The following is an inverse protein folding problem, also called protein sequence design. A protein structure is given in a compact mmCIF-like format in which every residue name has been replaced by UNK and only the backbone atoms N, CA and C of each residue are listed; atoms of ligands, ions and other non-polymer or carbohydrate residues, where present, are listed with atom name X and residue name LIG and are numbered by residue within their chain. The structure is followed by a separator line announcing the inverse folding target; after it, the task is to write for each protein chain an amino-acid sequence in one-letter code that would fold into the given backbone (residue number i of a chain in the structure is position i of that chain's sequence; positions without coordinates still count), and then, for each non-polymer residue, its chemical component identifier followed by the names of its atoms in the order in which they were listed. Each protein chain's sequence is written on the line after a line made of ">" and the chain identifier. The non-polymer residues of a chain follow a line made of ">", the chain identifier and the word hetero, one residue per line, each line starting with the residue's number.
data_IF_610834842453
#
_entry.id   IF_610834842453
#
_cell.length_a   1.000
_cell.length_b   1.000
_cell.length_c   1.000
_cell.angle_alpha   90.00
_cell.angle_beta   90.00
_cell.angle_gamma   90.00
#
_symmetry.space_group_name_H-M   'P 1'
#
loop_
_entity.id
_entity.type
_entity.pdbx_description
1 polymer ?
#
# COMPACT_ATOMS: atom_id res chain seq x y z
N UNK A 1 21.31 -11.95 2.16
CA UNK A 1 21.27 -10.24 2.41
C UNK A 1 19.82 -9.86 2.13
N UNK A 2 19.60 -9.17 3.46
CA UNK A 2 18.32 -8.36 2.80
C UNK A 2 18.38 -7.28 2.36
N UNK A 3 17.97 -7.21 0.74
CA UNK A 3 17.84 -6.02 -0.11
C UNK A 3 16.90 -4.80 0.67
N UNK A 4 17.12 -3.32 0.78
CA UNK A 4 16.16 -2.76 1.24
C UNK A 4 16.14 -1.20 0.20
N UNK A 5 15.22 -1.22 -0.24
CA UNK A 5 15.21 -0.29 -1.20
C UNK A 5 15.11 1.34 -0.55
N UNK A 6 15.52 2.30 -1.08
CA UNK A 6 15.86 3.30 -1.01
C UNK A 6 14.60 3.92 -1.03
N UNK A 7 13.50 3.46 -1.85
CA UNK A 7 12.47 4.18 -2.34
C UNK A 7 11.09 3.01 -2.37
N UNK A 8 10.23 3.14 -1.08
CA UNK A 8 9.29 2.68 -1.19
C UNK A 8 8.08 3.22 -1.54
N UNK A 9 7.03 2.62 -2.52
CA UNK A 9 5.30 3.45 -2.66
C UNK A 9 4.64 2.68 -2.47
N UNK A 10 4.00 3.18 -1.20
CA UNK A 10 2.72 2.01 -1.18
C UNK A 10 1.28 2.33 -1.21
N UNK A 11 0.24 2.26 -1.63
CA UNK A 11 -1.31 2.91 -1.99
C UNK A 11 -1.62 3.83 -0.45
N UNK A 12 -2.20 4.43 -0.38
CA UNK A 12 -3.24 4.99 0.38
C UNK A 12 -4.71 4.49 0.20
N UNK A 13 -4.59 3.41 1.30
CA UNK A 13 -5.82 2.79 1.18
C UNK A 13 -6.70 3.19 2.31
N UNK A 14 -7.71 3.34 2.58
CA UNK A 14 -8.60 3.90 3.26
C UNK A 14 -9.02 2.59 4.29
N UNK A 15 -7.78 2.67 5.02
CA UNK A 15 -8.05 0.55 6.12
C UNK A 15 -8.77 1.32 6.71
N UNK A 16 -9.74 1.79 7.34
CA UNK A 16 -10.47 2.25 8.70
C UNK A 16 -11.52 2.32 7.49
N UNK A 17 -12.10 2.55 6.62
CA UNK A 17 -13.02 2.59 5.56
C UNK A 17 -13.13 0.65 5.09
N UNK A 18 -12.03 0.45 4.99
CA UNK A 18 -12.52 -1.55 4.51
C UNK A 18 -12.94 -2.23 5.64
N UNK A 19 -12.11 -1.75 6.90
CA UNK A 19 -12.74 -2.49 7.98
C UNK A 19 -14.02 -2.39 8.38
N UNK A 20 -14.89 -1.05 7.79
CA UNK A 20 -16.24 -1.25 7.91
C UNK A 20 -17.43 -2.16 6.92
N UNK A 21 -16.28 -2.74 6.21
CA UNK A 21 -16.98 -3.93 5.21
C UNK A 21 -16.74 -5.12 5.85
N UNK A 22 -18.23 -5.33 6.37
CA UNK A 22 -18.23 -7.02 7.26
C UNK A 22 -17.87 -7.67 6.33
N UNK A 23 -17.67 -7.89 5.30
CA UNK A 23 -16.91 -8.98 4.38
C UNK A 23 -15.39 -9.47 4.13
N UNK A 24 -14.81 -8.08 4.42
CA UNK A 24 -13.66 -7.70 4.38
C UNK A 24 -12.46 -7.40 5.77
N UNK A 25 -13.53 -6.64 6.41
CA UNK A 25 -12.73 -6.38 7.94
C UNK A 25 -11.78 -7.71 8.62
N UNK A 26 -12.72 -8.82 8.76
CA UNK A 26 -11.73 -10.07 9.06
C UNK A 26 -10.14 -10.26 8.66
N UNK A 27 -10.46 -10.30 6.95
CA UNK A 27 -9.09 -10.24 6.35
C UNK A 27 -8.18 -9.24 6.26
N UNK A 28 -8.84 -8.43 6.48
CA UNK A 28 -8.23 -7.11 6.53
C UNK A 28 -7.20 -7.24 8.08
N UNK A 29 -7.93 -6.94 9.11
CA UNK A 29 -7.53 -7.10 10.73
C UNK A 29 -6.30 -8.16 10.31
N UNK A 30 -6.48 -9.21 9.70
CA UNK A 30 -5.64 -10.55 10.58
C UNK A 30 -4.54 -10.06 8.89
N UNK A 31 -4.48 -9.56 7.85
CA UNK A 31 -3.60 -9.35 7.28
C UNK A 31 -2.58 -7.77 8.04
N UNK A 32 -3.37 -7.13 9.10
CA UNK A 32 -2.49 -6.01 10.07
C UNK A 32 -1.79 -5.25 9.21
N UNK A 33 -2.45 -4.60 8.04
CA UNK A 33 -2.23 -3.35 7.24
C UNK A 33 -1.72 -2.35 7.32
N UNK A 34 -2.27 -1.99 8.70
CA UNK A 34 -2.00 -0.86 9.16
C UNK A 34 -0.90 -0.28 10.30
N UNK A 35 -0.18 -1.75 10.59
CA UNK A 35 1.07 -2.09 11.28
C UNK A 35 2.17 -2.44 10.62
N UNK A 36 1.74 -2.56 9.74
CA UNK A 36 3.04 -2.74 8.13
C UNK A 36 3.08 -1.73 7.81
N UNK A 37 2.06 -0.61 7.13
CA UNK A 37 2.64 0.47 6.93
C UNK A 37 2.76 1.44 8.01
N UNK A 38 2.89 1.35 9.35
CA UNK A 38 3.67 1.96 10.65
C UNK A 38 5.11 1.74 10.32
N UNK A 39 5.47 0.15 10.34
CA UNK A 39 6.71 -0.48 10.48
C UNK A 39 7.63 -0.20 9.37
N UNK A 40 7.16 -0.03 7.72
CA UNK A 40 7.20 0.71 6.77
C UNK A 40 7.92 2.17 6.90
N UNK A 41 7.35 2.90 7.61
CA UNK A 41 7.60 4.31 7.71
C UNK A 41 8.49 4.60 8.70
N UNK A 42 9.07 3.91 9.76
CA UNK A 42 9.94 4.03 10.98
C UNK A 42 10.68 3.01 10.27
N UNK A 43 10.69 1.77 9.44
CA UNK A 43 12.15 1.31 9.29
C UNK A 43 12.67 2.59 7.54
N UNK A 44 12.05 2.57 6.86
CA UNK A 44 12.48 3.92 6.08
C UNK A 44 13.41 5.07 6.75
N UNK A 45 12.74 5.33 7.06
CA UNK A 45 13.40 6.66 8.04
C UNK A 45 14.65 6.49 8.90
N UNK A 46 14.45 5.34 9.50
CA UNK A 46 15.57 4.89 10.03
C UNK A 46 16.98 4.56 9.62
N UNK A 47 16.72 4.21 8.12
CA UNK A 47 17.77 4.25 6.87
C UNK A 47 17.72 5.67 6.39
N UNK A 48 17.42 6.22 6.40
CA UNK A 48 17.19 7.39 5.43
C UNK A 48 17.02 7.31 4.19
N UNK A 49 15.57 6.19 4.00
CA UNK A 49 15.08 6.03 2.74
C UNK A 49 13.74 7.22 2.32
N UNK A 50 13.20 6.81 1.46
CA UNK A 50 11.56 7.21 1.41
C UNK A 50 10.96 6.64 1.22
N UNK A 51 9.69 6.48 2.20
CA UNK A 51 8.05 6.16 1.68
C UNK A 51 7.30 7.24 1.16
N UNK A 52 6.90 7.08 0.16
CA UNK A 52 6.02 7.78 -0.49
C UNK A 52 4.62 7.45 -0.42
N UNK A 53 3.50 7.70 -0.31
CA UNK A 53 2.14 7.19 -0.56
C UNK A 53 1.75 7.70 -1.70
N UNK A 54 1.23 6.64 -2.22
CA UNK A 54 0.65 6.94 -3.88
C UNK A 54 -0.79 7.35 -3.50
N UNK A 55 -1.28 8.32 -4.47
CA UNK A 55 -2.62 9.14 -4.34
C UNK A 55 -3.64 7.97 -4.56
N UNK A 56 -4.71 8.20 -3.41
CA UNK A 56 -6.28 7.64 -3.35
C UNK A 56 -6.68 7.26 -4.83
N UNK A 57 -6.75 8.11 -5.34
CA UNK A 57 -7.66 8.06 -6.85
C UNK A 57 -6.18 7.50 -7.64
N UNK A 58 -5.10 7.28 -7.56
CA UNK A 58 -4.20 6.55 -8.76
C UNK A 58 -4.95 4.97 -9.11
N UNK A 59 -5.16 5.00 -10.38
CA UNK A 59 -5.81 3.56 -10.78
C UNK A 59 -4.50 2.39 -10.74
N UNK A 60 -3.97 1.90 -9.70
CA UNK A 60 -2.80 1.10 -9.90
C UNK A 60 -3.24 -0.33 -10.05
N UNK A 61 -4.56 -0.26 -9.00
CA UNK A 61 -5.08 -1.83 -9.49
C UNK A 61 -5.90 -1.81 -10.64
N UNK A 62 -5.76 -0.83 -11.47
CA UNK A 62 -6.81 -0.91 -12.80
C UNK A 62 -6.32 -0.61 -14.08
N UNK A 63 -4.86 -0.69 -13.32
CA UNK A 63 -3.99 -0.09 -14.99
C UNK A 63 -3.49 -1.28 -15.15
N UNK A 64 -2.91 -1.92 -16.47
CA UNK A 64 -1.95 -2.99 -17.31
C UNK A 64 -0.55 -2.20 -16.69
N UNK A 65 0.02 -3.26 -15.47
CA UNK A 65 1.54 -2.69 -15.57
C UNK A 65 2.62 -2.79 -16.95
N UNK A 66 2.39 -3.39 -17.82
CA UNK A 66 2.75 -2.95 -19.44
C UNK A 66 2.24 -1.52 -19.85
N UNK A 67 1.35 -1.46 -19.95
CA UNK A 67 1.20 -0.26 -20.77
C UNK A 67 0.32 0.71 -20.38
N UNK A 68 0.01 0.92 -19.00
CA UNK A 68 -0.62 1.77 -18.00
C UNK A 68 -2.42 2.57 -18.32
N UNK A 69 -2.76 1.49 -18.99
CA UNK A 69 -3.81 1.31 -19.82
C UNK A 69 -4.97 0.96 -18.61
N UNK A 70 -6.56 1.18 -18.46
CA UNK A 70 -7.49 0.42 -17.65
C UNK A 70 -8.08 -0.91 -18.25
N UNK A 71 -7.61 -1.74 -17.34
CA UNK A 71 -7.97 -3.01 -17.85
C UNK A 71 -9.64 -3.21 -17.80
N UNK A 72 -10.55 -2.16 -18.20
CA UNK A 72 -11.62 -2.67 -18.45
C UNK A 72 -12.00 -2.18 -19.72
N UNK A 73 -12.04 -3.47 -20.61
CA UNK A 73 -13.51 -3.51 -21.28
C UNK A 73 -14.44 -3.90 -20.92
#
# INVERSE_FOLDING_TARGET
>A
MVKTPYRIVIENLNVAGMLASHRLARAISDAGWAEFARLLKYKQAWRGGHLVEADRWYPSTRLCPHFGQSTVQ
#
